data_IF_884811301611
#
_entry.id   IF_884811301611
#
_cell.length_a   1.000
_cell.length_b   1.000
_cell.length_c   1.000
_cell.angle_alpha   90.00
_cell.angle_beta   90.00
_cell.angle_gamma   90.00
#
_symmetry.space_group_name_H-M   'P 1'
#
loop_
_entity.id
_entity.type
_entity.pdbx_description
1 polymer ?
#
# COMPACT_ATOMS: atom_id res chain seq x y z
N UNK A 1 -15.62 -4.26 24.61
CA UNK A 1 -15.37 -4.67 23.45
C UNK A 1 -14.98 -3.06 22.88
N UNK A 2 -13.69 -3.26 22.16
CA UNK A 2 -13.74 -1.61 21.93
C UNK A 2 -13.42 -2.05 20.06
N UNK A 3 -13.24 -1.14 19.56
CA UNK A 3 -13.42 -0.69 17.84
C UNK A 3 -12.26 0.08 17.54
N UNK A 4 -11.01 -0.33 16.96
CA UNK A 4 -10.28 -0.02 16.07
C UNK A 4 -9.99 -0.09 14.87
N UNK A 5 -10.05 1.15 13.70
CA UNK A 5 -9.43 1.16 12.59
C UNK A 5 -8.39 0.30 12.53
N UNK A 6 -8.28 -0.86 11.66
CA UNK A 6 -7.25 -1.21 10.94
C UNK A 6 -6.33 -1.06 9.30
N UNK A 7 -5.63 -0.83 9.44
CA UNK A 7 -4.74 -0.79 8.09
C UNK A 7 -4.49 -2.06 7.77
N UNK A 8 -4.97 -2.81 6.56
CA UNK A 8 -4.81 -3.61 5.63
C UNK A 8 -3.45 -3.25 5.49
N UNK A 9 -2.40 -3.64 5.99
CA UNK A 9 -1.42 -3.71 5.42
C UNK A 9 -0.57 -5.12 4.50
N UNK A 10 -0.19 -4.50 3.18
CA UNK A 10 -0.10 -5.54 2.30
C UNK A 10 1.41 -6.42 2.26
N UNK A 11 2.09 -6.07 3.28
CA UNK A 11 3.38 -6.24 3.56
C UNK A 11 3.81 -7.50 3.84
N UNK A 12 3.00 -8.32 3.99
CA UNK A 12 3.22 -10.16 3.92
C UNK A 12 2.59 -10.68 3.02
N UNK A 13 2.19 -9.98 2.17
CA UNK A 13 1.21 -10.92 0.64
C UNK A 13 1.56 -10.30 -0.50
N UNK A 14 2.39 -9.65 -0.89
CA UNK A 14 3.19 -9.48 -2.04
C UNK A 14 4.24 -10.55 -2.68
N UNK A 15 3.63 -11.06 -3.83
CA UNK A 15 4.67 -12.34 -4.90
C UNK A 15 5.91 -11.49 -5.09
N UNK A 16 6.90 -12.09 -4.58
CA UNK A 16 8.52 -11.50 -4.75
C UNK A 16 8.43 -11.25 -6.58
N UNK A 17 7.69 -12.12 -7.39
CA UNK A 17 7.90 -11.90 -8.68
C UNK A 17 7.01 -10.67 -9.40
N UNK A 18 5.97 -10.17 -8.81
CA UNK A 18 5.26 -9.54 -9.10
C UNK A 18 5.58 -7.78 -8.81
N UNK A 19 7.00 -8.02 -7.43
CA UNK A 19 7.49 -6.92 -6.96
C UNK A 19 8.50 -6.46 -7.95
N UNK A 20 9.39 -7.44 -8.44
CA UNK A 20 10.55 -7.14 -9.76
C UNK A 20 9.89 -6.81 -10.84
N UNK A 21 8.37 -7.02 -11.68
CA UNK A 21 8.12 -6.57 -12.57
C UNK A 21 7.34 -4.93 -12.47
N UNK A 22 7.38 -4.68 -11.11
CA UNK A 22 6.57 -3.03 -11.34
C UNK A 22 7.75 -2.35 -10.74
N UNK A 23 9.22 -2.83 -9.99
CA UNK A 23 10.06 -2.15 -9.58
C UNK A 23 10.49 -2.18 -11.28
N UNK A 24 11.25 -2.86 -12.14
CA UNK A 24 11.23 -2.45 -13.87
C UNK A 24 10.84 -1.75 -14.35
N UNK A 25 9.35 -1.63 -14.41
CA UNK A 25 8.29 -0.35 -14.84
C UNK A 25 8.56 0.45 -14.27
N UNK A 26 8.51 0.54 -13.07
CA UNK A 26 9.45 2.09 -12.39
C UNK A 26 10.63 2.80 -12.92
N UNK A 27 11.90 1.62 -13.04
CA UNK A 27 12.92 2.22 -13.77
C UNK A 27 12.79 2.71 -14.99
N UNK A 28 11.81 1.86 -15.86
CA UNK A 28 11.70 2.18 -17.24
C UNK A 28 10.82 3.68 -17.34
N UNK A 29 9.85 4.07 -16.46
CA UNK A 29 8.88 5.22 -16.47
C UNK A 29 10.21 6.14 -15.96
N UNK A 30 11.06 6.26 -15.15
CA UNK A 30 11.86 6.96 -14.83
C UNK A 30 13.35 7.40 -15.61
N UNK A 31 13.52 6.51 -16.29
CA UNK A 31 14.45 6.84 -17.51
C UNK A 31 13.71 7.84 -18.24
N UNK A 32 12.46 7.47 -19.01
CA UNK A 32 11.55 7.89 -19.91
C UNK A 32 10.64 9.39 -19.17
N UNK A 33 11.09 9.77 -17.93
CA UNK A 33 10.95 10.86 -17.60
C UNK A 33 12.10 12.12 -17.13
N UNK A 34 13.12 11.24 -17.27
CA UNK A 34 14.58 11.75 -17.33
C UNK A 34 15.16 12.34 -18.77
N UNK A 35 14.55 11.38 -19.51
CA UNK A 35 14.21 11.43 -21.23
C UNK A 35 13.50 12.99 -21.22
N UNK A 36 12.70 13.93 -20.03
CA UNK A 36 11.97 14.82 -20.68
C UNK A 36 10.36 14.12 -21.82
N UNK A 37 10.68 12.81 -21.36
CA UNK A 37 9.12 12.30 -22.63
C UNK A 37 7.66 11.94 -21.60
N UNK A 38 8.13 11.80 -20.61
CA UNK A 38 6.76 11.93 -19.49
C UNK A 38 6.98 12.67 -18.79
N UNK A 39 6.22 13.13 -17.87
CA UNK A 39 6.21 13.42 -16.49
C UNK A 39 5.63 12.96 -15.52
N UNK A 40 6.59 12.19 -14.79
CA UNK A 40 6.44 11.53 -13.63
C UNK A 40 5.53 12.10 -12.63
N UNK A 41 4.18 11.18 -12.14
CA UNK A 41 3.53 12.00 -11.14
C UNK A 41 3.52 10.55 -9.98
N UNK A 42 4.50 11.24 -9.07
CA UNK A 42 4.55 10.22 -8.02
C UNK A 42 3.50 10.41 -6.87
N UNK A 43 2.09 9.76 -6.19
CA UNK A 43 0.99 10.17 -5.61
C UNK A 43 1.59 9.16 -3.96
N UNK A 44 1.42 9.93 -3.05
CA UNK A 44 1.75 9.20 -2.00
C UNK A 44 0.45 8.01 -1.78
N UNK A 45 1.83 6.65 -1.09
CA UNK A 45 1.08 5.95 -0.72
C UNK A 45 -0.14 6.11 0.20
N UNK A 46 -0.14 6.74 0.74
CA UNK A 46 -1.01 7.33 1.91
C UNK A 46 -2.60 6.92 1.51
N UNK A 47 -2.63 6.81 0.15
CA UNK A 47 -3.52 5.50 0.05
C UNK A 47 -5.38 6.40 0.78
N UNK A 48 -5.41 7.86 0.93
CA UNK A 48 -6.34 8.38 0.90
C UNK A 48 -7.60 7.89 -0.16
N UNK A 49 -8.33 6.91 -0.37
CA UNK A 49 -9.27 6.31 -1.42
C UNK A 49 -10.50 6.56 -0.30
N UNK A 50 -11.02 7.87 -1.01
CA UNK A 50 -12.36 7.95 -0.26
C UNK A 50 -13.27 7.00 -0.28
N UNK A 51 -13.10 5.76 -0.85
CA UNK A 51 -13.82 4.77 -1.24
C UNK A 51 -13.19 3.17 -1.02
N UNK A 52 -11.68 3.30 0.09
CA UNK A 52 -11.27 2.31 0.80
C UNK A 52 -12.24 1.95 1.24
N UNK A 53 -12.72 0.48 1.55
CA UNK A 53 -13.12 -0.43 2.65
C UNK A 53 -13.05 0.00 4.22
N UNK A 54 -13.55 0.75 5.13
CA UNK A 54 -12.54 1.36 6.34
C UNK A 54 -12.87 -0.25 7.42
N UNK A 55 -11.81 -1.17 7.35
CA UNK A 55 -11.62 -2.12 8.14
C UNK A 55 -11.46 -1.85 9.20
N UNK A 56 -12.56 -2.40 9.93
CA UNK A 56 -13.03 -2.09 11.35
C UNK A 56 -13.02 -3.49 11.80
N UNK A 57 -11.90 -3.75 13.62
CA UNK A 57 -12.12 -4.62 14.15
C UNK A 57 -12.00 -4.76 15.82
N UNK A 58 -12.87 -5.54 16.32
CA UNK A 58 -13.11 -5.77 17.72
C UNK A 58 -12.11 -6.09 18.60
N UNK A 59 -11.63 -5.96 19.64
CA UNK A 59 -10.66 -6.58 20.60
C UNK A 59 -11.47 -6.50 22.08
N UNK A 60 -11.18 -7.18 23.06
CA UNK A 60 -11.79 -7.54 24.48
C UNK A 60 -10.72 -6.46 24.90
N UNK A 61 -11.22 -6.04 26.23
CA UNK A 61 -9.91 -5.07 26.47
C UNK A 61 -9.61 -6.01 27.91
N UNK A 62 -8.44 -6.27 27.88
CA UNK A 62 -7.02 -6.99 28.37
C UNK A 62 -6.91 -8.53 27.40
N UNK A 63 -6.97 -8.44 26.46
CA UNK A 63 -5.97 -8.98 25.38
C UNK A 63 -5.75 -8.70 24.05
N UNK A 64 -4.22 -8.74 24.28
CA UNK A 64 -3.37 -8.55 23.40
C UNK A 64 -4.05 -9.55 22.37
N UNK A 65 -3.78 -8.63 20.79
CA UNK A 65 -4.50 -9.95 19.62
C UNK A 65 -3.03 -10.13 19.15
N UNK A 66 -2.93 -11.21 19.02
CA UNK A 66 -1.88 -11.96 18.18
C UNK A 66 -2.45 -12.07 16.70
N UNK A 67 -1.13 -11.74 16.25
CA UNK A 67 -1.88 -11.86 14.26
C UNK A 67 -1.12 -12.85 13.87
#
# INVERSE_FOLDING_TARGET
MIWKRARKSHKGKQDPKNREIKQADLEMLTLSAAAGEIDLKYLDESGFCMWSEPSYTYYQRGEQKHL
#
